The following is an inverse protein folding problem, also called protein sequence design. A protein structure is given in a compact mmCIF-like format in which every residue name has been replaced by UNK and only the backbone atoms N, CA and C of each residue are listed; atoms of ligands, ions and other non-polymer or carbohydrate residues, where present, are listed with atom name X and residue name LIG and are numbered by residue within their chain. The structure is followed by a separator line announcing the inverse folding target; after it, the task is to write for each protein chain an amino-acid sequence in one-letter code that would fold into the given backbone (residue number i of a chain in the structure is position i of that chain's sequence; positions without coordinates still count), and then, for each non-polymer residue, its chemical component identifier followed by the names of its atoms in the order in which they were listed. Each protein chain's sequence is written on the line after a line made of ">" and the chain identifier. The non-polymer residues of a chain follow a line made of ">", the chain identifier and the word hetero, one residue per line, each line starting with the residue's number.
data_IF_801977782743
#
_entry.id   IF_801977782743
#
_cell.length_a   1.000
_cell.length_b   1.000
_cell.length_c   1.000
_cell.angle_alpha   90.00
_cell.angle_beta   90.00
_cell.angle_gamma   90.00
#
_symmetry.space_group_name_H-M   'P 1'
#
loop_
_entity.id
_entity.type
_entity.pdbx_description
1 polymer ?
#
# COMPACT_ATOMS: atom_id res chain seq x y z
N UNK A 1 -8.10 -6.03 -5.50
CA UNK A 1 -9.39 -5.74 -5.99
C UNK A 1 -10.44 -5.62 -4.86
N UNK A 2 -11.35 -4.76 -4.95
CA UNK A 2 -12.86 -4.68 -3.86
C UNK A 2 -13.78 -5.26 -4.47
N UNK A 3 -14.09 -6.21 -4.41
CA UNK A 3 -15.67 -6.84 -4.68
C UNK A 3 -16.13 -6.28 -3.08
N UNK A 4 -17.52 -5.34 -3.33
CA UNK A 4 -18.59 -4.65 -2.67
C UNK A 4 -17.85 -5.06 -1.07
N UNK A 5 -17.32 -5.45 -0.22
CA UNK A 5 -17.69 -6.32 0.98
C UNK A 5 -16.33 -6.51 1.05
N UNK A 6 -15.23 -7.13 0.54
CA UNK A 6 -13.93 -7.68 0.37
C UNK A 6 -12.61 -7.09 -0.40
N UNK A 7 -11.81 -7.30 0.29
CA UNK A 7 -10.33 -6.57 -0.18
C UNK A 7 -9.43 -8.67 -0.20
N UNK A 8 -9.03 -9.03 -1.68
CA UNK A 8 -9.05 -10.20 -1.59
C UNK A 8 -7.65 -10.05 -2.70
N UNK A 9 -6.66 -10.48 -1.84
CA UNK A 9 -5.06 -10.54 -2.09
C UNK A 9 -4.22 -11.59 -1.53
N UNK A 10 -3.51 -12.18 -2.04
CA UNK A 10 -2.60 -13.04 -1.30
C UNK A 10 -1.44 -12.40 -0.40
N UNK A 11 -1.60 -11.87 0.56
CA UNK A 11 -0.86 -11.54 1.34
C UNK A 11 -0.87 -12.17 2.78
N UNK A 12 -1.44 -12.90 3.11
CA UNK A 12 -1.57 -14.22 4.33
C UNK A 12 -1.51 -12.92 5.71
N UNK A 13 -0.77 -12.80 6.31
CA UNK A 13 -0.38 -12.02 8.13
C UNK A 13 1.30 -10.94 7.39
N UNK A 14 1.20 -11.11 6.19
CA UNK A 14 2.40 -10.30 5.56
C UNK A 14 2.08 -8.89 5.75
N UNK A 15 2.74 -8.02 6.35
CA UNK A 15 2.64 -6.41 6.98
C UNK A 15 3.19 -5.65 6.27
N UNK A 16 2.75 -4.31 5.63
CA UNK A 16 3.64 -3.64 4.37
C UNK A 16 3.56 -2.08 5.38
N UNK A 17 4.44 -1.21 5.78
CA UNK A 17 4.38 0.05 5.99
C UNK A 17 3.65 1.11 4.51
N UNK A 18 2.26 0.68 4.66
CA UNK A 18 1.40 1.64 3.60
C UNK A 18 1.79 3.13 3.63
N UNK A 19 2.17 3.77 2.99
CA UNK A 19 2.62 4.49 2.21
C UNK A 19 1.64 5.83 1.46
N UNK A 20 1.17 7.17 2.01
CA UNK A 20 0.24 8.18 1.15
C UNK A 20 1.05 8.68 -0.35
N UNK A 21 0.12 8.14 -1.43
CA UNK A 21 0.56 8.67 -2.48
C UNK A 21 1.33 10.46 -2.35
N UNK A 22 0.38 11.28 -1.49
CA UNK A 22 0.76 12.48 -1.04
C UNK A 22 2.01 13.00 -0.57
N UNK A 23 2.35 11.40 0.35
CA UNK A 23 3.90 11.78 1.07
C UNK A 23 4.96 11.46 0.15
N UNK A 24 4.55 10.40 -1.04
CA UNK A 24 5.44 10.17 -2.39
C UNK A 24 5.58 11.42 -2.67
N UNK A 25 4.63 12.29 -3.59
CA UNK A 25 4.52 12.95 -3.94
C UNK A 25 5.66 14.43 -3.25
N UNK A 26 5.62 14.67 -2.06
CA UNK A 26 6.42 15.63 -1.13
C UNK A 26 7.86 15.11 -0.86
N UNK A 27 8.06 13.67 -1.22
CA UNK A 27 9.61 13.63 -1.77
C UNK A 27 9.96 14.31 -2.63
N UNK A 28 9.29 13.61 -3.66
CA UNK A 28 9.75 14.07 -5.18
C UNK A 28 9.45 15.70 -5.58
N UNK A 29 9.01 15.92 -4.96
CA UNK A 29 8.85 17.50 -5.01
C UNK A 29 10.40 18.20 -4.50
N UNK A 30 10.50 17.62 -3.15
CA UNK A 30 11.99 18.03 -2.31
C UNK A 30 13.24 17.82 -3.52
N UNK A 31 13.33 16.55 -3.60
CA UNK A 31 14.49 16.22 -4.42
C UNK A 31 14.74 16.42 -5.39
N UNK A 32 13.33 17.04 -6.19
CA UNK A 32 13.84 17.72 -7.43
C UNK A 32 14.10 19.36 -7.57
N UNK A 33 13.50 19.83 -6.64
CA UNK A 33 13.49 21.77 -6.34
C UNK A 33 14.93 21.70 -5.75
N UNK A 34 15.34 20.44 -4.91
CA UNK A 34 17.04 20.89 -4.34
C UNK A 34 18.32 19.80 -4.59
N UNK A 35 18.13 19.51 -6.31
CA UNK A 35 19.02 18.73 -6.37
C UNK A 35 20.67 18.19 -6.08
N UNK A 36 21.27 19.34 -5.26
CA UNK A 36 22.55 19.76 -4.90
C UNK A 36 22.40 18.88 -3.53
N UNK A 37 20.68 18.95 -2.62
CA UNK A 37 20.63 18.53 -1.56
C UNK A 37 20.60 16.83 -1.32
N UNK A 38 20.20 16.60 -2.53
CA UNK A 38 20.02 15.08 -2.62
C UNK A 38 20.74 14.32 -3.70
N UNK A 39 21.21 14.86 -4.47
CA UNK A 39 22.52 13.82 -5.61
C UNK A 39 22.76 12.56 -5.03
N UNK A 40 22.61 11.52 -5.82
CA UNK A 40 23.58 10.70 -5.49
C UNK A 40 22.75 9.77 -3.88
N UNK A 41 21.53 10.01 -3.62
CA UNK A 41 20.80 9.19 -2.71
C UNK A 41 19.78 8.83 -3.08
N UNK A 42 19.38 7.67 -2.43
CA UNK A 42 18.59 7.19 -2.67
C UNK A 42 17.08 7.34 -1.24
N UNK A 43 15.89 6.76 -1.89
CA UNK A 43 15.01 7.47 -1.00
C UNK A 43 13.79 6.19 -0.65
N UNK A 44 13.37 5.62 0.47
CA UNK A 44 12.05 4.45 -0.13
C UNK A 44 11.42 5.00 1.08
N UNK A 45 10.37 5.98 0.51
CA UNK A 45 9.07 6.86 1.41
C UNK A 45 8.71 5.26 2.05
N UNK A 46 8.25 5.45 3.24
CA UNK A 46 7.00 4.45 3.78
C UNK A 46 6.15 5.00 4.63
N UNK A 47 4.84 4.68 5.04
CA UNK A 47 4.03 5.38 6.43
C UNK A 47 4.55 5.13 7.23
N UNK A 48 3.81 5.49 8.42
CA UNK A 48 4.91 5.58 9.98
C UNK A 48 4.19 4.11 10.60
N UNK A 49 3.10 3.22 10.13
CA UNK A 49 3.35 1.78 10.72
C UNK A 49 3.44 1.02 9.90
N UNK A 50 3.62 -0.30 10.20
CA UNK A 50 3.23 -1.62 9.17
C UNK A 50 1.73 -2.06 9.95
N UNK A 51 1.43 -2.90 8.84
CA UNK A 51 -0.02 -3.33 9.08
C UNK A 51 -0.48 -4.16 8.32
N UNK A 52 -0.35 -4.98 8.35
CA UNK A 52 -1.62 -6.55 7.94
C UNK A 52 -2.78 -5.82 6.76
N UNK A 53 -3.03 -6.96 6.08
CA UNK A 53 -4.00 -6.43 5.13
C UNK A 53 -5.18 -6.42 5.69
N UNK A 54 -5.32 -7.25 6.70
CA UNK A 54 -6.64 -7.21 7.62
C UNK A 54 -7.06 -6.15 8.49
N UNK A 55 -5.92 -5.76 8.93
CA UNK A 55 -5.60 -4.40 10.03
C UNK A 55 -6.25 -3.01 9.07
N UNK A 56 -5.62 -3.35 7.93
CA UNK A 56 -5.95 -2.21 6.92
C UNK A 56 -7.65 -2.21 6.61
N UNK A 57 -8.18 -3.44 6.78
CA UNK A 57 -9.23 -3.66 6.44
C UNK A 57 -10.20 -3.46 7.13
N UNK A 58 -9.77 -3.81 9.00
CA UNK A 58 -10.65 -2.62 10.07
C UNK A 58 -10.56 -1.74 10.08
N UNK A 59 -9.46 -0.58 9.94
CA UNK A 59 -9.74 0.47 9.54
C UNK A 59 -10.23 1.65 8.30
N UNK A 60 -10.40 0.97 7.10
CA UNK A 60 -11.05 1.09 6.10
C UNK A 60 -12.71 0.74 6.57
N UNK A 61 -12.83 -0.75 6.99
CA UNK A 61 -14.30 -0.75 7.45
C UNK A 61 -14.73 0.23 8.29
N UNK A 62 -14.04 1.09 9.65
CA UNK A 62 -14.47 1.83 10.43
C UNK A 62 -14.62 3.47 9.94
N UNK A 63 -13.82 3.47 8.76
CA UNK A 63 -14.28 4.76 8.14
C UNK A 63 -15.67 4.63 7.06
N UNK A 64 -15.72 3.54 6.33
CA UNK A 64 -17.10 3.52 5.56
C UNK A 64 -18.15 3.27 6.49
N UNK A 65 -17.78 2.90 7.84
CA UNK A 65 -19.06 3.07 8.22
C UNK A 65 -19.83 1.43 8.00
N UNK A 66 -19.07 0.45 7.52
CA UNK A 66 -19.76 -0.64 7.28
C UNK A 66 -18.58 -1.74 7.14
N UNK A 67 -18.69 -3.17 7.51
CA UNK A 67 -18.06 -4.32 7.15
C UNK A 67 -17.18 -4.31 5.43
N UNK A 68 -15.77 -4.39 5.41
CA UNK A 68 -15.11 -4.80 4.93
C UNK A 68 -13.87 -5.95 5.19
N UNK A 69 -14.17 -7.08 4.54
CA UNK A 69 -13.34 -8.40 5.15
C UNK A 69 -11.98 -8.01 4.11
N UNK A 70 -11.20 -8.62 4.85
CA UNK A 70 -9.60 -9.25 4.43
C UNK A 70 -10.23 -10.63 3.76
N UNK A 71 -9.76 -11.20 2.65
CA UNK A 71 -9.72 -12.93 2.63
C UNK A 71 -8.18 -12.77 2.08
N UNK A 72 -7.60 -13.60 2.73
CA UNK A 72 -6.47 -14.62 2.20
C UNK A 72 -7.02 -15.56 0.74
N UNK A 73 -6.04 -15.58 -0.36
CA UNK A 73 -6.34 -16.39 -1.45
C UNK A 73 -5.42 -17.18 -2.15
N UNK A 74 -5.57 -17.97 -2.83
CA UNK A 74 -3.89 -18.93 -3.26
C UNK A 74 -3.90 -17.82 -4.33
N UNK A 75 -2.63 -17.34 -4.17
CA UNK A 75 -1.49 -16.75 -5.54
C UNK A 75 -2.06 -17.05 -7.05
N UNK A 76 -1.67 -18.02 -7.41
CA UNK A 76 -1.99 -18.63 -8.60
C UNK A 76 -3.51 -18.43 -9.14
N UNK A 77 -4.26 -18.92 -7.85
CA UNK A 77 -5.84 -18.71 -8.48
C UNK A 77 -5.93 -17.37 -8.63
N UNK A 78 -5.51 -16.42 -7.95
CA UNK A 78 -5.56 -14.97 -7.92
C UNK A 78 -5.40 -14.08 -9.16
N UNK A 79 -3.81 -14.85 -9.62
CA UNK A 79 -3.23 -14.25 -10.75
C UNK A 79 -4.04 -14.50 -12.03
N UNK A 80 -4.53 -15.93 -11.87
CA UNK A 80 -5.29 -16.44 -12.95
C UNK A 80 -6.88 -15.48 -13.67
N UNK A 81 -7.54 -15.39 -11.94
CA UNK A 81 -8.33 -14.35 -11.85
C UNK A 81 -8.29 -13.00 -12.41
N UNK A 82 -7.13 -12.59 -12.15
CA UNK A 82 -6.80 -11.76 -12.74
C UNK A 82 -7.08 -11.34 -14.38
N UNK A 83 -6.15 -12.24 -14.96
CA UNK A 83 -5.83 -12.14 -16.27
C UNK A 83 -7.51 -12.88 -16.49
N UNK A 84 -7.98 -13.40 -16.56
CA UNK A 84 -9.43 -13.86 -16.83
C UNK A 84 -10.42 -12.58 -16.58
N UNK A 85 -9.94 -11.42 -16.03
CA UNK A 85 -11.03 -10.74 -16.11
C UNK A 85 -10.32 -9.26 -16.83
N UNK A 86 -9.28 -9.80 -17.51
CA UNK A 86 -8.93 -8.63 -18.51
C UNK A 86 -7.15 -7.75 -18.76
N UNK A 87 -6.41 -8.42 -17.29
CA UNK A 87 -5.55 -7.84 -17.23
C UNK A 87 -4.84 -8.56 -18.02
N UNK A 88 -3.65 -8.08 -18.91
CA UNK A 88 -2.46 -8.66 -19.72
C UNK A 88 -1.77 -9.47 -19.03
N UNK A 89 -1.84 -10.94 -19.96
CA UNK A 89 -0.80 -11.84 -19.08
C UNK A 89 1.17 -11.58 -18.43
N UNK A 90 1.22 -10.62 -19.05
CA UNK A 90 2.53 -9.86 -19.01
C UNK A 90 2.92 -9.25 -17.74
N UNK A 91 1.48 -9.04 -16.73
CA UNK A 91 1.83 -8.27 -15.55
C UNK A 91 1.54 -9.30 -14.50
N UNK A 92 1.36 -11.17 -15.29
CA UNK A 92 1.49 -11.78 -14.46
C UNK A 92 2.69 -12.02 -13.56
N UNK A 93 3.72 -11.65 -15.00
CA UNK A 93 4.82 -11.45 -14.10
C UNK A 93 5.37 -11.19 -13.17
N UNK A 94 4.68 -9.79 -12.66
CA UNK A 94 4.88 -8.67 -11.86
C UNK A 94 4.64 -9.08 -10.35
N UNK A 95 3.04 -9.72 -10.91
CA UNK A 95 2.40 -9.82 -9.90
C UNK A 95 2.51 -11.03 -8.84
N UNK A 96 3.34 -11.85 -9.52
CA UNK A 96 3.80 -12.78 -8.52
C UNK A 96 4.97 -12.28 -7.62
N UNK A 97 5.77 -12.13 -7.76
CA UNK A 97 7.18 -11.37 -6.80
C UNK A 97 6.62 -10.38 -5.95
N UNK A 98 5.63 -9.42 -6.87
CA UNK A 98 4.98 -8.12 -5.99
C UNK A 98 4.48 -9.18 -4.67
N UNK A 99 3.23 -9.99 -5.00
CA UNK A 99 2.90 -10.51 -4.11
C UNK A 99 3.02 -11.59 -2.97
N UNK A 100 4.40 -11.79 -3.62
CA UNK A 100 5.45 -12.80 -2.52
C UNK A 100 6.02 -12.14 -1.54
N UNK A 101 6.31 -10.97 -2.05
CA UNK A 101 7.22 -9.70 -1.08
C UNK A 101 5.84 -9.09 -0.02
N UNK A 102 5.07 -9.04 -0.52
CA UNK A 102 4.06 -8.67 0.82
C UNK A 102 3.61 -9.83 1.24
N UNK A 103 3.32 -11.22 1.01
CA UNK A 103 3.06 -12.05 2.14
C UNK A 103 4.53 -12.31 2.97
N UNK A 104 5.38 -11.66 2.46
CA UNK A 104 6.75 -12.39 3.35
C UNK A 104 6.68 -11.44 4.79
N UNK A 105 6.23 -10.22 4.21
CA UNK A 105 6.43 -8.81 5.45
C UNK A 105 7.66 -8.62 5.23
N UNK A 106 8.36 -8.71 3.91
CA UNK A 106 9.58 -7.62 4.18
C UNK A 106 9.48 -6.27 3.99
N UNK A 107 8.37 -5.68 3.34
CA UNK A 107 7.68 -4.20 3.67
C UNK A 107 7.16 -3.71 4.87
N UNK A 108 7.62 -4.49 6.04
CA UNK A 108 7.06 -4.08 7.10
C UNK A 108 7.98 -3.29 7.96
N UNK A 109 8.97 -2.33 7.14
CA UNK A 109 10.01 -1.66 8.16
C UNK A 109 9.72 0.00 7.93
N UNK A 110 8.74 0.52 8.10
CA UNK A 110 8.56 1.85 8.34
C UNK A 110 9.91 2.31 8.57
N UNK A 111 10.60 3.80 7.83
CA UNK A 111 11.52 4.51 8.25
C UNK A 111 11.02 5.83 8.28
N UNK A 112 12.35 7.06 8.33
CA UNK A 112 11.87 8.30 8.19
C UNK A 112 11.95 9.11 7.06
N UNK A 113 12.01 8.72 6.05
CA UNK A 113 12.49 9.24 4.67
C UNK A 113 11.30 10.30 4.26
N UNK A 114 10.12 10.21 4.63
CA UNK A 114 9.14 11.11 4.37
C UNK A 114 9.37 12.35 4.99
N UNK A 115 10.08 12.28 6.57
CA UNK A 115 9.77 13.39 7.70
C UNK A 115 11.01 14.05 7.15
N UNK A 116 12.21 13.17 7.42
CA UNK A 116 13.49 13.90 7.28
C UNK A 116 14.10 14.61 5.61
N UNK A 117 13.04 14.28 4.54
CA UNK A 117 13.17 14.93 3.27
C UNK A 117 11.93 15.97 2.97
N UNK A 118 10.65 15.71 3.34
CA UNK A 118 9.54 16.59 3.21
C UNK A 118 9.64 17.80 4.53
N UNK A 119 9.99 16.89 5.67
CA UNK A 119 9.64 18.01 6.84
C UNK A 119 8.08 17.72 7.28
N UNK A 120 7.83 16.79 6.73
CA UNK A 120 6.49 16.40 7.32
C UNK A 120 6.23 15.16 7.98
N UNK A 121 5.42 15.20 9.00
CA UNK A 121 5.22 13.16 9.24
C UNK A 121 4.37 12.82 8.44
N UNK A 122 4.60 11.36 8.18
CA UNK A 122 3.78 10.68 6.93
C UNK A 122 2.77 10.33 7.68
N UNK A 123 1.62 10.69 6.60
CA UNK A 123 0.13 10.45 6.77
C UNK A 123 -0.42 8.99 7.41
N UNK A 124 -0.94 8.84 8.43
CA UNK A 124 -1.55 7.70 8.52
C UNK A 124 -2.41 6.93 7.90
N UNK A 125 -2.90 5.92 8.34
CA UNK A 125 -3.47 4.84 7.51
C UNK A 125 -4.86 5.01 7.76
N UNK A 126 -5.29 5.33 8.98
CA UNK A 126 -6.32 6.02 9.79
C UNK A 126 -6.73 7.30 9.00
N UNK A 127 -5.84 8.31 8.77
CA UNK A 127 -6.08 9.90 7.99
C UNK A 127 -6.58 9.43 6.44
N UNK A 128 -6.05 8.14 6.54
CA UNK A 128 -5.58 8.08 4.44
C UNK A 128 -7.33 7.61 4.58
N UNK A 129 -8.10 6.53 5.53
CA UNK A 129 -9.30 5.99 5.04
C UNK A 129 -9.96 6.90 5.30
N UNK A 130 -10.08 7.39 6.33
CA UNK A 130 -11.08 8.74 6.47
C UNK A 130 -11.10 9.69 5.95
N UNK A 131 -9.91 10.43 4.89
CA UNK A 131 -9.93 10.90 3.44
C UNK A 131 -10.14 10.45 2.34
N UNK A 132 -10.98 9.09 2.30
CA UNK A 132 -11.11 8.54 1.26
C UNK A 132 -12.41 7.55 1.43
N UNK A 133 -13.43 7.82 2.49
CA UNK A 133 -14.57 7.33 3.13
C UNK A 133 -15.33 6.75 1.73
N UNK A 134 -15.10 8.69 1.31
CA UNK A 134 -16.62 8.08 0.06
C UNK A 134 -16.41 7.01 -0.95
N UNK A 135 -15.31 7.02 -1.04
CA UNK A 135 -14.82 5.55 -2.18
C UNK A 135 -15.36 4.57 -1.69
N UNK A 136 -15.71 4.29 -0.14
CA UNK A 136 -15.55 3.04 0.33
C UNK A 136 -17.36 2.71 0.47
N UNK A 137 -17.58 3.75 0.41
CA UNK A 137 -20.09 3.48 0.48
C UNK A 137 -19.99 3.32 -0.43
#
# INVERSE_FOLDING_TARGET
>A
MLFRSEIVVPAGDGAEAFVSVEDIAAVAAVTLTEPEKHAGRAYAPTGPQALTMAKAAEMISAAAGRTIAYRDTDREEWIAAMVSSGLPAEYAQVLRPLTATLASGNGARPNRDVLDVSGKAPVTFVEFAAKTAPAWK
#
